data_IF_605721845282
#
_entry.id   IF_605721845282
#
_cell.length_a   1.000
_cell.length_b   1.000
_cell.length_c   1.000
_cell.angle_alpha   90.00
_cell.angle_beta   90.00
_cell.angle_gamma   90.00
#
_symmetry.space_group_name_H-M   'P 1'
#
loop_
_entity.id
_entity.type
_entity.pdbx_description
1 polymer ?
#
# COMPACT_ATOMS: atom_id res chain seq x y z
N UNK A 1 -5.79 -3.50 85.80
CA UNK A 1 -5.10 -2.94 84.68
C UNK A 1 -4.35 -2.75 83.51
N UNK A 2 -3.68 -3.69 83.68
CA UNK A 2 -2.71 -3.81 82.73
C UNK A 2 -3.78 -4.51 81.52
N UNK A 3 -4.04 -5.36 81.73
CA UNK A 3 -5.29 -6.30 81.17
C UNK A 3 -6.30 -5.00 80.02
N UNK A 4 -6.41 -3.78 80.77
CA UNK A 4 -7.27 -3.14 80.11
C UNK A 4 -6.01 -1.89 79.19
N UNK A 5 -4.93 -2.32 78.70
CA UNK A 5 -4.44 -1.53 78.45
C UNK A 5 -3.92 -2.25 76.81
N UNK A 6 -3.39 -3.61 77.06
CA UNK A 6 -3.25 -4.69 76.47
C UNK A 6 -4.64 -4.64 75.15
N UNK A 7 -6.14 -4.68 75.84
CA UNK A 7 -7.09 -4.73 75.38
C UNK A 7 -6.91 -3.53 73.89
N UNK A 8 -6.90 -2.13 74.45
CA UNK A 8 -7.08 -0.74 74.10
C UNK A 8 -5.68 -0.97 72.78
N UNK A 9 -4.21 -1.29 73.27
CA UNK A 9 -3.21 -1.87 71.91
C UNK A 9 -4.03 -2.59 70.55
N UNK A 10 -4.67 -3.39 71.30
CA UNK A 10 -5.10 -4.66 70.19
C UNK A 10 -5.92 -4.15 69.29
N UNK A 11 -7.39 -2.77 69.47
CA UNK A 11 -8.23 -2.50 69.34
C UNK A 11 -7.71 -1.43 68.39
N UNK A 12 -6.20 -0.92 69.00
CA UNK A 12 -6.02 0.03 67.74
C UNK A 12 -5.15 -0.74 66.51
N UNK A 13 -4.40 -1.59 67.31
CA UNK A 13 -3.72 -2.63 65.83
C UNK A 13 -4.67 -2.98 65.18
N UNK A 14 -5.80 -3.31 65.65
CA UNK A 14 -6.66 -3.76 64.60
C UNK A 14 -7.43 -2.90 63.47
N UNK A 15 -7.37 -1.61 64.45
CA UNK A 15 -8.18 -0.58 63.45
C UNK A 15 -6.90 -0.40 62.39
N UNK A 16 -5.71 0.34 63.02
CA UNK A 16 -4.56 0.22 61.73
C UNK A 16 -4.71 -0.44 60.73
N UNK A 17 -4.72 -1.79 60.63
CA UNK A 17 -4.70 -2.55 59.47
C UNK A 17 -6.17 -2.81 59.05
N UNK A 18 -7.10 -2.49 59.67
CA UNK A 18 -8.54 -2.46 58.81
C UNK A 18 -7.91 -1.21 58.12
N UNK A 19 -7.52 -0.16 58.66
CA UNK A 19 -7.63 1.17 57.89
C UNK A 19 -6.50 0.70 56.38
N UNK A 20 -5.46 0.21 57.03
CA UNK A 20 -3.88 0.09 55.49
C UNK A 20 -4.89 -0.91 54.88
N UNK A 21 -5.97 -2.01 55.00
CA UNK A 21 -6.59 -2.54 53.80
C UNK A 21 -7.30 -1.89 52.94
N UNK A 22 -8.03 -0.83 53.33
CA UNK A 22 -9.37 0.01 52.71
C UNK A 22 -8.00 1.00 51.89
N UNK A 23 -6.87 1.04 52.26
CA UNK A 23 -6.20 2.38 51.35
C UNK A 23 -5.23 1.11 50.51
N UNK A 24 -5.48 -0.05 50.56
CA UNK A 24 -4.51 -0.90 49.47
C UNK A 24 -5.30 -1.01 47.82
N UNK A 25 -6.55 -1.59 48.83
CA UNK A 25 -7.87 -1.97 48.11
C UNK A 25 -8.21 -0.73 47.44
N UNK A 26 -8.43 0.72 47.83
CA UNK A 26 -8.58 2.08 46.97
C UNK A 26 -7.49 2.53 45.90
N UNK A 27 -6.05 1.90 46.50
CA UNK A 27 -5.06 2.90 45.40
C UNK A 27 -4.93 1.14 44.37
N UNK A 28 -5.25 -0.14 43.90
CA UNK A 28 -5.32 -1.12 43.85
C UNK A 28 -6.96 -0.84 42.75
N UNK A 29 -7.51 -0.14 43.19
CA UNK A 29 -9.08 0.18 42.40
C UNK A 29 -8.44 1.36 41.45
N UNK A 30 -7.77 2.83 41.88
CA UNK A 30 -7.20 3.74 41.02
C UNK A 30 -6.21 2.92 40.25
N UNK A 31 -5.08 2.24 40.35
CA UNK A 31 -4.48 1.65 39.65
C UNK A 31 -5.01 0.89 38.60
N UNK A 32 -5.79 0.62 38.87
CA UNK A 32 -7.10 -0.24 37.59
C UNK A 32 -7.82 0.44 36.79
N UNK A 33 -8.45 1.16 37.46
CA UNK A 33 -8.82 2.31 36.66
C UNK A 33 -8.01 3.23 35.85
N UNK A 34 -6.64 3.81 36.07
CA UNK A 34 -5.68 4.48 35.29
C UNK A 34 -5.17 3.51 34.29
N UNK A 35 -4.75 2.36 34.75
CA UNK A 35 -4.65 1.35 33.03
C UNK A 35 -5.75 0.74 32.30
N UNK A 36 -6.73 0.87 32.72
CA UNK A 36 -8.12 0.76 31.90
C UNK A 36 -8.55 1.86 30.78
N UNK A 37 -8.21 3.20 31.84
CA UNK A 37 -8.48 4.27 30.67
C UNK A 37 -7.34 4.65 29.45
N UNK A 38 -6.00 4.29 29.91
CA UNK A 38 -4.79 4.38 28.96
C UNK A 38 -4.96 3.13 27.95
N UNK A 39 -5.16 2.15 28.14
CA UNK A 39 -5.41 0.71 27.19
C UNK A 39 -6.63 1.43 26.09
N UNK A 40 -7.86 1.87 26.76
CA UNK A 40 -9.29 2.30 25.79
C UNK A 40 -8.67 3.38 24.88
N UNK A 41 -7.87 4.39 25.26
CA UNK A 41 -7.60 5.54 25.01
C UNK A 41 -6.88 5.36 23.51
N UNK A 42 -5.66 4.26 23.72
CA UNK A 42 -4.31 3.84 22.67
C UNK A 42 -5.20 2.83 21.67
N UNK A 43 -5.80 2.15 22.13
CA UNK A 43 -6.88 1.13 21.58
C UNK A 43 -8.23 1.83 20.67
N UNK A 44 -8.58 3.05 20.74
CA UNK A 44 -9.28 3.86 20.09
C UNK A 44 -8.74 4.67 19.31
N UNK A 45 -7.76 5.34 19.32
CA UNK A 45 -6.75 5.99 18.85
C UNK A 45 -5.59 5.17 17.61
N UNK A 46 -5.53 3.61 17.76
CA UNK A 46 -5.58 2.95 17.10
C UNK A 46 -6.04 2.72 15.85
N UNK A 47 -7.58 2.25 16.38
CA UNK A 47 -8.33 1.62 15.71
C UNK A 47 -8.91 2.72 14.41
N UNK A 48 -8.86 4.20 15.05
CA UNK A 48 -9.05 5.26 14.20
C UNK A 48 -8.11 5.62 12.93
N UNK A 49 -6.77 5.30 13.66
CA UNK A 49 -5.72 5.49 12.72
C UNK A 49 -5.44 4.07 11.67
N UNK A 50 -5.88 3.21 12.23
CA UNK A 50 -6.28 1.81 11.14
C UNK A 50 -7.29 2.08 9.95
N UNK A 51 -8.06 2.55 10.38
CA UNK A 51 -9.55 2.32 9.59
C UNK A 51 -9.16 3.65 7.93
N UNK A 52 -8.53 4.70 9.01
CA UNK A 52 -7.88 5.82 8.16
C UNK A 52 -6.78 5.51 6.99
N UNK A 53 -5.78 4.60 7.53
CA UNK A 53 -4.92 3.74 6.30
C UNK A 53 -5.58 3.18 5.70
N UNK A 54 -5.94 1.80 5.72
CA UNK A 54 -7.18 1.39 4.93
C UNK A 54 -7.77 1.58 4.57
N UNK A 55 -8.71 2.44 4.72
CA UNK A 55 -9.65 3.69 3.75
C UNK A 55 -8.51 4.37 2.70
N UNK A 56 -7.49 5.20 2.84
CA UNK A 56 -6.57 5.77 1.56
C UNK A 56 -6.02 4.72 0.83
N UNK A 57 -5.32 4.03 1.84
CA UNK A 57 -4.56 2.78 1.02
C UNK A 57 -4.59 1.62 0.52
N UNK A 58 -5.98 1.30 0.96
CA UNK A 58 -6.98 0.16 0.12
C UNK A 58 -7.81 0.58 -0.32
N UNK A 59 -8.29 1.37 -0.47
CA UNK A 59 -9.67 1.51 -0.91
C UNK A 59 -9.39 2.98 -1.85
N UNK A 60 -8.59 3.99 -2.06
CA UNK A 60 -8.20 4.89 -2.73
C UNK A 60 -7.19 4.94 -3.66
N UNK A 61 -5.90 4.57 -2.99
CA UNK A 61 -4.93 4.96 -3.72
C UNK A 61 -4.31 3.33 -4.63
N UNK A 62 -4.48 2.35 -4.09
CA UNK A 62 -4.21 1.65 -5.09
C UNK A 62 -5.24 1.04 -6.49
N UNK A 63 -6.66 2.05 -6.65
CA UNK A 63 -7.21 2.17 -7.39
C UNK A 63 -6.78 3.47 -8.80
N UNK A 64 -6.40 4.61 -8.14
CA UNK A 64 -5.80 5.50 -9.08
C UNK A 64 -4.39 5.36 -9.31
N UNK A 65 -3.56 4.80 -9.04
CA UNK A 65 -2.45 3.96 -9.50
C UNK A 65 -2.69 3.15 -10.51
N UNK A 66 -3.52 1.74 -10.15
CA UNK A 66 -3.85 0.50 -10.95
C UNK A 66 -4.20 1.82 -12.54
N UNK A 67 -4.91 2.40 -12.63
CA UNK A 67 -6.22 3.43 -13.28
C UNK A 67 -4.94 4.21 -14.29
N UNK A 68 -3.56 4.58 -13.63
CA UNK A 68 -2.71 5.44 -14.18
C UNK A 68 -2.04 4.42 -15.08
N UNK A 69 -1.47 3.17 -14.11
CA UNK A 69 -0.59 2.21 -14.60
C UNK A 69 -1.16 1.53 -16.46
N UNK A 70 -2.58 1.48 -16.14
CA UNK A 70 -2.72 0.51 -16.98
C UNK A 70 -2.81 1.85 -18.33
N UNK A 71 -3.04 3.14 -18.17
CA UNK A 71 -3.14 4.34 -19.16
C UNK A 71 -1.64 4.56 -20.00
N UNK A 72 -0.86 4.27 -18.76
CA UNK A 72 1.02 4.42 -18.94
C UNK A 72 1.40 3.38 -19.85
N UNK A 73 0.66 2.29 -19.59
CA UNK A 73 1.06 0.80 -20.31
C UNK A 73 0.31 0.96 -22.29
N UNK A 74 -0.55 1.21 -21.89
CA UNK A 74 -1.69 1.28 -23.34
C UNK A 74 -0.91 2.92 -24.18
N UNK A 75 -1.03 3.87 -23.54
CA UNK A 75 -0.17 4.58 -24.30
C UNK A 75 0.93 4.88 -24.78
N UNK A 76 1.91 4.84 -23.47
CA UNK A 76 3.60 5.13 -23.72
C UNK A 76 4.30 3.97 -24.32
N UNK A 77 3.75 2.66 -23.88
CA UNK A 77 4.23 1.23 -24.61
C UNK A 77 3.99 0.90 -25.88
N UNK A 78 2.35 1.14 -26.23
CA UNK A 78 1.68 0.96 -27.55
C UNK A 78 1.54 -0.57 -27.77
N UNK A 79 0.47 -0.27 -28.18
CA UNK A 79 -0.64 -1.50 -28.51
C UNK A 79 0.54 -2.86 -29.40
N UNK A 80 0.80 -2.30 -30.47
CA UNK A 80 1.48 -2.81 -31.34
C UNK A 80 2.99 -3.71 -30.62
N UNK A 81 3.62 -2.75 -29.66
CA UNK A 81 4.87 -3.26 -29.16
C UNK A 81 4.51 -4.03 -28.16
N UNK A 82 3.65 -4.39 -27.76
CA UNK A 82 3.09 -5.48 -26.81
C UNK A 82 2.85 -6.82 -27.49
N UNK A 83 2.17 -6.38 -28.61
CA UNK A 83 1.98 -7.62 -29.14
C UNK A 83 3.04 -7.96 -29.94
N UNK A 84 4.17 -7.66 -30.56
CA UNK A 84 5.08 -7.96 -30.66
C UNK A 84 6.34 -8.72 -29.55
N UNK A 85 6.33 -8.73 -28.36
CA UNK A 85 6.88 -9.04 -27.76
C UNK A 85 6.23 -10.44 -27.08
N UNK A 86 4.72 -10.09 -26.78
CA UNK A 86 4.26 -11.06 -26.63
C UNK A 86 3.97 -12.35 -27.28
N UNK A 87 4.07 -12.15 -28.93
CA UNK A 87 4.38 -12.91 -30.22
C UNK A 87 6.00 -13.97 -30.23
N UNK A 88 6.83 -12.97 -29.55
CA UNK A 88 7.77 -13.36 -29.16
C UNK A 88 8.03 -14.02 -28.06
N UNK A 89 7.28 -14.18 -26.89
CA UNK A 89 7.39 -15.31 -26.19
C UNK A 89 6.67 -16.16 -25.88
N UNK A 90 5.41 -16.36 -26.87
CA UNK A 90 4.37 -17.39 -27.05
C UNK A 90 4.59 -18.37 -28.10
N UNK A 91 5.10 -17.56 -29.18
CA UNK A 91 5.47 -18.30 -30.65
C UNK A 91 4.18 -17.88 -31.43
N UNK A 92 2.83 -17.45 -30.71
CA UNK A 92 1.79 -17.64 -31.55
C UNK A 92 1.27 -16.23 -31.58
N UNK A 93 0.11 -15.97 -32.61
CA UNK A 93 -0.03 -14.55 -32.96
C UNK A 93 -1.21 -14.28 -32.36
N UNK A 94 -1.40 -13.48 -31.22
CA UNK A 94 -2.59 -12.93 -30.38
C UNK A 94 -3.65 -12.25 -31.67
N UNK A 95 -4.77 -12.59 -31.63
CA UNK A 95 -5.55 -11.65 -32.62
C UNK A 95 -6.56 -10.52 -32.11
N UNK A 96 -7.26 -9.85 -32.73
CA UNK A 96 -7.47 -8.87 -32.69
C UNK A 96 -8.00 -8.31 -31.26
N UNK A 97 -9.04 -9.17 -30.79
CA UNK A 97 -9.44 -9.49 -29.65
C UNK A 97 -8.84 -8.84 -28.15
N UNK A 98 -7.70 -9.91 -28.33
CA UNK A 98 -6.87 -9.68 -27.07
C UNK A 98 -6.09 -8.08 -26.99
N UNK A 99 -6.40 -7.50 -28.13
CA UNK A 99 -6.02 -6.28 -28.25
C UNK A 99 -6.99 -5.23 -27.59
N UNK A 100 -8.43 -5.56 -27.67
CA UNK A 100 -9.63 -4.45 -26.98
C UNK A 100 -9.54 -4.80 -25.88
N UNK A 101 -9.35 -6.43 -25.18
CA UNK A 101 -9.54 -6.47 -23.70
C UNK A 101 -8.27 -5.74 -22.86
N UNK A 102 -6.91 -5.60 -23.61
CA UNK A 102 -6.19 -5.18 -22.90
C UNK A 102 -6.08 -3.57 -22.80
N UNK A 103 -6.38 -3.00 -24.07
CA UNK A 103 -6.65 -1.45 -24.07
C UNK A 103 -7.91 -0.58 -23.67
N UNK A 104 -9.00 -1.34 -23.54
CA UNK A 104 -10.34 -0.86 -23.54
C UNK A 104 -11.21 -1.60 -22.48
N UNK A 105 -11.20 -2.88 -22.26
CA UNK A 105 -11.93 -4.07 -21.03
C UNK A 105 -10.89 -3.20 -19.64
N UNK A 106 -9.43 -3.80 -19.75
CA UNK A 106 -9.46 -3.37 -18.31
C UNK A 106 -9.14 -2.39 -18.25
N UNK A 107 -9.25 -0.88 -18.73
CA UNK A 107 -9.49 0.39 -17.99
C UNK A 107 -10.85 0.81 -17.96
N UNK A 108 -12.16 0.30 -18.72
CA UNK A 108 -13.41 0.00 -18.29
C UNK A 108 -13.34 -0.34 -17.25
N UNK A 109 -12.94 -2.00 -16.95
CA UNK A 109 -13.44 -2.85 -16.04
C UNK A 109 -12.61 -2.23 -14.48
N UNK A 110 -11.31 -1.45 -14.39
CA UNK A 110 -10.50 -0.90 -13.62
C UNK A 110 -11.56 -0.04 -13.33
N UNK A 111 -12.12 1.24 -14.07
CA UNK A 111 -13.11 2.59 -13.48
C UNK A 111 -14.65 1.82 -13.05
N UNK A 112 -14.88 1.00 -13.82
CA UNK A 112 -16.36 0.98 -12.76
C UNK A 112 -16.36 -0.22 -11.59
N UNK A 113 -15.08 -1.10 -10.99
CA UNK A 113 -14.93 -1.35 -9.95
C UNK A 113 -14.38 -0.09 -9.22
N UNK A 114 -13.30 0.94 -9.70
CA UNK A 114 -13.44 2.14 -8.79
C UNK A 114 -14.86 3.26 -8.04
N UNK A 115 -15.57 3.37 -9.08
CA UNK A 115 -16.79 3.77 -8.94
C UNK A 115 -17.93 2.79 -7.91
N UNK A 116 -17.72 1.34 -7.94
CA UNK A 116 -18.22 0.67 -7.25
C UNK A 116 -17.78 0.58 -5.81
N UNK A 117 -16.35 0.91 -5.51
CA UNK A 117 -15.74 0.61 -4.43
C UNK A 117 -16.06 2.63 -3.95
N UNK A 118 -16.45 3.45 -4.87
CA UNK A 118 -16.49 4.71 -4.33
C UNK A 118 -17.61 4.81 -3.82
N UNK A 119 -18.64 3.89 -4.17
CA UNK A 119 -20.10 3.94 -3.63
C UNK A 119 -20.05 3.35 -2.27
N UNK A 120 -19.48 2.06 -2.21
CA UNK A 120 -18.92 1.71 -1.09
C UNK A 120 -18.11 2.15 0.34
N UNK A 121 -17.30 3.06 -0.34
CA UNK A 121 -16.71 3.57 0.55
C UNK A 121 -16.69 5.08 1.14
N UNK A 122 -17.77 5.43 -0.22
CA UNK A 122 -18.33 7.43 0.48
C UNK A 122 -18.79 7.20 1.25
N UNK A 123 -19.28 6.59 2.38
CA UNK A 123 -19.35 7.08 3.80
C UNK A 123 -18.20 7.21 4.48
N UNK A 124 -17.29 8.50 4.28
CA UNK A 124 -16.65 8.88 5.50
C UNK A 124 -16.98 9.29 7.05
N UNK A 125 -18.03 8.14 7.13
CA UNK A 125 -18.29 8.85 8.58
C UNK A 125 -17.75 7.59 9.67
N UNK A 126 -16.92 8.12 10.55
CA UNK A 126 -16.31 7.75 11.54
C UNK A 126 -17.44 6.62 11.81
N UNK A 127 -16.69 5.62 12.43
CA UNK A 127 -17.83 4.48 13.06
C UNK A 127 -19.16 4.97 14.29
N UNK A 128 -19.29 6.51 15.02
CA UNK A 128 -19.97 7.26 15.40
C UNK A 128 -20.76 8.62 14.62
N UNK A 129 -20.50 8.54 13.05
CA UNK A 129 -21.27 9.89 12.50
C UNK A 129 -20.84 10.25 12.19
N UNK A 130 -19.38 11.28 13.00
CA UNK A 130 -18.59 12.45 12.57
C UNK A 130 -17.90 12.32 10.81
N UNK A 131 -17.48 13.48 10.81
CA UNK A 131 -16.86 14.03 9.95
C UNK A 131 -15.94 14.18 10.05
N UNK A 132 -14.41 13.49 8.83
CA UNK A 132 -13.72 13.77 9.35
C UNK A 132 -12.67 14.78 9.20
N UNK A 133 -11.61 15.01 11.00
CA UNK A 133 -10.97 16.62 10.50
C UNK A 133 -10.50 17.11 9.31
N UNK A 134 -10.60 18.15 8.64
CA UNK A 134 -9.74 18.55 7.37
C UNK A 134 -8.34 18.73 6.95
N UNK A 135 -7.59 18.01 8.08
CA UNK A 135 -6.34 18.55 8.20
C UNK A 135 -5.96 16.70 8.00
N UNK A 136 -7.06 15.48 7.97
CA UNK A 136 -6.67 14.20 7.91
C UNK A 136 -7.34 13.83 6.31
N UNK A 137 -7.95 14.41 5.97
CA UNK A 137 -8.38 14.56 4.18
C UNK A 137 -7.02 15.25 3.84
N UNK A 138 -6.82 16.22 3.88
CA UNK A 138 -5.85 16.61 2.90
C UNK A 138 -4.43 16.08 2.88
N UNK A 139 -4.00 15.42 4.15
CA UNK A 139 -3.19 14.24 4.38
C UNK A 139 -3.33 12.88 3.02
N UNK A 140 -4.72 12.60 3.22
CA UNK A 140 -4.73 11.92 1.94
C UNK A 140 -4.80 12.26 0.42
N UNK A 141 -4.92 13.62 0.38
CA UNK A 141 -5.03 14.20 -1.00
C UNK A 141 -3.42 14.16 -1.34
N UNK A 142 -2.69 14.53 -0.73
CA UNK A 142 -1.31 14.93 -0.31
C UNK A 142 -0.51 13.51 -0.60
N UNK A 143 -1.00 12.15 -0.16
CA UNK A 143 -0.28 11.00 -0.67
C UNK A 143 -0.81 10.60 -1.59
N UNK A 144 -2.21 10.71 -2.18
CA UNK A 144 -2.88 10.22 -3.51
C UNK A 144 -1.64 10.65 -4.53
N UNK A 145 -1.48 12.49 -4.07
CA UNK A 145 -0.42 13.33 -5.27
C UNK A 145 1.18 12.89 -5.57
N UNK A 146 1.57 12.30 -4.19
CA UNK A 146 2.83 11.86 -4.35
C UNK A 146 2.99 10.46 -5.00
N UNK A 147 2.06 9.86 -5.01
CA UNK A 147 1.81 8.45 -5.62
C UNK A 147 1.66 8.59 -7.06
N UNK A 148 0.63 9.34 -7.68
CA UNK A 148 0.42 9.99 -8.80
C UNK A 148 2.15 10.40 -9.35
N UNK A 149 2.95 10.88 -9.14
CA UNK A 149 3.88 11.60 -9.22
C UNK A 149 4.94 10.83 -9.88
N UNK A 150 5.21 9.85 -8.61
CA UNK A 150 6.14 8.93 -8.52
C UNK A 150 6.39 8.09 -10.18
N UNK A 151 5.06 7.65 -11.08
CA UNK A 151 5.25 7.05 -12.47
C UNK A 151 5.96 8.27 -13.31
N UNK A 152 5.28 9.79 -13.38
CA UNK A 152 6.21 10.17 -14.33
C UNK A 152 7.24 10.74 -14.12
N UNK A 153 7.56 10.92 -12.63
CA UNK A 153 9.29 11.23 -12.11
C UNK A 153 9.81 10.24 -12.62
N UNK A 154 9.86 9.04 -12.51
CA UNK A 154 10.75 7.79 -12.77
C UNK A 154 10.48 7.72 -14.34
N UNK A 155 9.77 8.06 -15.57
CA UNK A 155 9.63 8.29 -16.64
C UNK A 155 10.43 9.43 -17.14
N UNK A 156 10.10 10.74 -16.39
CA UNK A 156 11.22 11.41 -16.59
C UNK A 156 13.02 11.77 -16.54
N UNK A 157 12.57 11.20 -15.08
CA UNK A 157 14.54 10.76 -14.66
C UNK A 157 14.95 9.70 -15.79
N UNK A 158 14.17 8.60 -16.26
CA UNK A 158 14.90 7.27 -17.06
C UNK A 158 15.09 8.36 -18.64
N UNK A 159 14.32 9.22 -19.25
CA UNK A 159 14.53 10.44 -20.59
C UNK A 159 15.77 11.58 -20.05
N UNK A 160 15.53 11.35 -19.07
CA UNK A 160 16.41 12.64 -18.75
C UNK A 160 18.48 12.03 -18.76
N UNK A 161 18.19 10.99 -17.84
CA UNK A 161 19.33 10.03 -17.70
C UNK A 161 19.91 9.33 -18.96
N UNK A 162 18.80 8.91 -20.48
CA UNK A 162 19.52 8.35 -21.17
C UNK A 162 20.64 9.47 -21.92
N UNK A 163 22.15 9.19 -21.76
CA UNK A 163 22.92 9.87 -23.32
C UNK A 163 22.54 9.16 -24.34
N UNK A 164 22.62 10.64 -25.29
CA UNK A 164 21.70 10.53 -26.60
C UNK A 164 22.32 8.59 -27.38
N UNK A 165 21.77 8.52 -27.56
CA UNK A 165 21.44 6.78 -28.51
C UNK A 165 22.32 6.39 -28.59
N UNK A 166 22.71 4.87 -28.43
CA UNK A 166 23.40 4.17 -29.38
C UNK A 166 22.83 4.21 -30.50
N UNK A 167 23.92 4.08 -31.77
CA UNK A 167 22.89 3.91 -32.82
C UNK A 167 22.59 3.45 -33.44
N UNK A 168 22.31 2.00 -33.09
CA UNK A 168 21.17 1.06 -33.00
C UNK A 168 19.95 1.47 -32.94
N UNK A 169 19.48 2.20 -31.88
CA UNK A 169 17.85 2.31 -31.53
C UNK A 169 17.70 3.15 -32.68
N UNK A 170 18.37 3.71 -33.77
CA UNK A 170 18.00 5.01 -34.66
C UNK A 170 17.82 4.44 -35.91
N UNK A 171 17.88 2.67 -35.72
CA UNK A 171 17.54 2.09 -37.81
C UNK A 171 18.95 2.80 -38.78
N UNK A 172 20.16 3.90 -37.77
CA UNK A 172 21.27 4.15 -38.76
C UNK A 172 22.44 3.36 -39.04
N UNK A 173 21.73 2.08 -38.66
CA UNK A 173 22.96 0.95 -39.23
C UNK A 173 23.54 0.67 -40.25
N UNK A 174 23.95 1.34 -41.12
CA UNK A 174 24.29 1.23 -42.46
C UNK A 174 24.28 -0.30 -42.73
N UNK A 175 23.77 -0.92 -43.05
CA UNK A 175 23.86 -2.43 -43.73
C UNK A 175 25.42 -2.99 -44.48
N UNK A 176 26.42 -2.34 -44.31
CA UNK A 176 27.88 -2.40 -44.45
C UNK A 176 28.56 -2.61 -42.96
N UNK A 177 28.22 -3.04 -42.63
CA UNK A 177 29.20 -3.26 -41.09
C UNK A 177 28.57 -4.79 -40.37
N UNK A 178 27.97 -5.56 -40.61
CA UNK A 178 28.14 -7.03 -40.43
C UNK A 178 29.35 -7.64 -39.89
N UNK A 179 29.81 -7.24 -38.76
CA UNK A 179 31.04 -7.68 -38.09
C UNK A 179 29.48 -8.96 -37.65
N UNK A 180 29.50 -10.29 -38.13
CA UNK A 180 28.65 -11.33 -37.90
C UNK A 180 29.06 -11.89 -36.92
N UNK A 181 28.45 -11.63 -35.81
CA UNK A 181 28.32 -12.94 -34.67
C UNK A 181 27.89 -14.21 -34.87
N UNK A 182 28.93 -15.17 -34.64
CA UNK A 182 28.76 -16.58 -36.02
C UNK A 182 27.84 -17.20 -35.36
N UNK A 183 26.39 -17.27 -35.73
CA UNK A 183 24.95 -17.88 -36.40
C UNK A 183 26.27 -19.50 -36.44
N UNK A 184 26.15 -20.56 -35.46
CA UNK A 184 26.94 -21.88 -35.72
C UNK A 184 27.41 -22.31 -34.46
N UNK A 185 26.00 -22.40 -33.96
CA UNK A 185 26.46 -24.09 -32.65
C UNK A 185 25.09 -24.99 -32.69
N UNK A 186 24.25 -25.13 -33.53
CA UNK A 186 23.17 -25.48 -33.54
C UNK A 186 23.43 -25.95 -35.05
N UNK A 187 23.32 -27.03 -35.03
CA UNK A 187 23.27 -28.18 -36.73
C UNK A 187 24.65 -28.19 -37.63
N UNK A 188 25.29 -28.88 -37.66
CA UNK A 188 26.83 -29.35 -38.71
C UNK A 188 27.99 -29.28 -38.38
N UNK A 189 28.73 -30.13 -36.86
CA UNK A 189 29.49 -30.75 -37.03
C UNK A 189 29.73 -31.79 -36.19
N UNK A 190 28.62 -32.48 -36.12
CA UNK A 190 28.55 -34.14 -35.78
C UNK A 190 28.91 -35.32 -36.23
N UNK A 191 29.49 -35.13 -37.90
CA UNK A 191 29.95 -36.25 -38.36
C UNK A 191 31.34 -36.00 -38.78
N UNK A 192 32.18 -36.83 -37.86
CA UNK A 192 33.08 -37.15 -37.69
C UNK A 192 33.86 -37.79 -36.36
N UNK A 193 33.65 -39.08 -36.64
CA UNK A 193 34.07 -40.01 -36.64
C UNK A 193 33.26 -41.41 -36.24
#
# INVERSE_FOLDING_TARGET
>A
MLKKIEDVEQELAFEVEASREKLINQNKFLAEISSKDLTVDSEKAGSYILDLVDYFGGGFIIYVIVIVQAIAISWVYGLHKILRDVRFMLNMGLGIYWKYTWCIFIPIALLVIFIYAMIVYMPMKTADGQDYPVGVSAAGWVIAAIAIAQIPGWGAYVVYKQKPTDPRFLGLENPAGSSCHPRSWIWIEMTKS
#
